data_IF_958918830196
#
_entry.id   IF_958918830196
#
_cell.length_a   1.000
_cell.length_b   1.000
_cell.length_c   1.000
_cell.angle_alpha   90.00
_cell.angle_beta   90.00
_cell.angle_gamma   90.00
#
_symmetry.space_group_name_H-M   'P 1'
#
loop_
_entity.id
_entity.type
_entity.pdbx_description
1 polymer ?
#
# COMPACT_ATOMS: atom_id res chain seq x y z
N UNK A 1 3.07 -37.83 -16.35
CA UNK A 1 1.97 -37.06 -17.27
C UNK A 1 1.25 -35.77 -16.00
N UNK A 2 1.59 -34.33 -16.03
CA UNK A 2 1.33 -33.86 -15.37
C UNK A 2 -0.52 -34.13 -15.85
N UNK A 3 -1.28 -34.08 -14.79
CA UNK A 3 -2.60 -34.06 -14.66
C UNK A 3 -2.86 -32.30 -14.87
N UNK A 4 -3.42 -32.16 -16.36
CA UNK A 4 -3.86 -30.33 -16.01
C UNK A 4 -5.31 -30.53 -15.62
N UNK A 5 -5.59 -30.47 -14.51
CA UNK A 5 -6.88 -29.96 -13.68
C UNK A 5 -7.54 -28.89 -14.11
N UNK A 6 -8.73 -29.16 -15.26
CA UNK A 6 -9.10 -27.74 -15.86
C UNK A 6 -9.96 -26.83 -15.07
N UNK A 7 -9.61 -26.99 -13.47
CA UNK A 7 -10.06 -26.31 -12.80
C UNK A 7 -9.47 -25.26 -11.77
N UNK A 8 -7.74 -25.59 -12.07
CA UNK A 8 -6.40 -24.63 -11.47
C UNK A 8 -6.50 -23.46 -12.83
N UNK A 9 -6.78 -22.30 -11.93
CA UNK A 9 -6.29 -21.08 -12.58
C UNK A 9 -5.20 -20.57 -12.02
N UNK A 10 -4.59 -19.82 -12.70
CA UNK A 10 -2.92 -19.05 -11.84
C UNK A 10 -3.66 -17.80 -11.51
N UNK A 11 -2.49 -16.82 -10.54
CA UNK A 11 -3.17 -15.91 -9.88
C UNK A 11 -3.10 -14.94 -11.03
N UNK A 12 -2.40 -14.95 -12.33
CA UNK A 12 -2.57 -14.51 -13.15
C UNK A 12 -3.70 -14.47 -13.76
N UNK A 13 -4.00 -15.25 -14.63
CA UNK A 13 -5.52 -15.73 -15.05
C UNK A 13 -7.18 -15.38 -14.03
N UNK A 14 -6.77 -15.36 -12.70
CA UNK A 14 -7.69 -14.82 -11.73
C UNK A 14 -7.88 -13.74 -12.09
N UNK A 15 -6.91 -12.42 -12.15
CA UNK A 15 -6.80 -11.37 -12.35
C UNK A 15 -7.36 -10.98 -13.85
N UNK A 16 -6.74 -11.61 -14.90
CA UNK A 16 -7.00 -11.18 -15.98
C UNK A 16 -8.56 -11.07 -15.86
N UNK A 17 -9.60 -12.34 -15.67
CA UNK A 17 -10.98 -12.45 -15.66
C UNK A 17 -11.01 -11.51 -15.20
N UNK A 18 -10.71 -10.87 -14.02
CA UNK A 18 -11.63 -9.85 -13.12
C UNK A 18 -11.43 -8.45 -13.31
N UNK A 19 -10.32 -7.97 -13.82
CA UNK A 19 -9.74 -6.91 -13.98
C UNK A 19 -8.85 -6.54 -15.30
N UNK A 20 -9.13 -7.37 -16.09
CA UNK A 20 -8.64 -7.59 -17.53
C UNK A 20 -6.98 -7.65 -17.81
N UNK A 21 -6.68 -7.77 -18.68
CA UNK A 21 -5.21 -7.81 -19.15
C UNK A 21 -3.89 -6.72 -18.70
N UNK A 22 -2.85 -6.96 -18.38
CA UNK A 22 -2.21 -5.74 -18.31
C UNK A 22 -1.88 -4.85 -19.51
N UNK A 23 -2.01 -3.92 -19.17
CA UNK A 23 -2.50 -2.77 -19.60
C UNK A 23 -3.80 -1.92 -20.47
N UNK A 24 -4.87 -2.44 -19.63
CA UNK A 24 -6.08 -2.35 -19.91
C UNK A 24 -6.68 -1.25 -18.61
N UNK A 25 -7.61 0.00 -19.04
CA UNK A 25 -7.70 0.98 -18.08
C UNK A 25 -8.05 0.78 -16.53
N UNK A 26 -9.14 -0.83 -16.45
CA UNK A 26 -9.69 -1.42 -15.59
C UNK A 26 -8.56 -2.09 -15.00
N UNK A 27 -7.11 -2.80 -15.46
CA UNK A 27 -6.04 -3.41 -14.58
C UNK A 27 -5.21 -1.99 -14.15
N UNK A 28 -5.19 -0.83 -14.86
CA UNK A 28 -4.35 -0.12 -14.19
C UNK A 28 -4.83 0.79 -12.91
N UNK A 29 -6.11 1.05 -12.97
CA UNK A 29 -6.31 1.32 -11.86
C UNK A 29 -6.92 0.13 -9.98
N UNK A 30 -6.37 -0.75 -10.43
CA UNK A 30 -6.47 -1.87 -9.91
C UNK A 30 -4.91 -2.10 -9.59
N UNK A 31 -4.21 -1.95 -10.19
CA UNK A 31 -2.35 -2.27 -9.77
C UNK A 31 -2.39 -0.59 -8.96
N UNK A 32 -2.66 0.38 -9.55
CA UNK A 32 -2.54 1.69 -9.06
C UNK A 32 -3.35 1.88 -7.46
N UNK A 33 -4.61 1.39 -6.84
CA UNK A 33 -5.08 0.97 -6.10
C UNK A 33 -3.90 0.09 -5.18
N UNK A 34 -3.84 -1.74 -5.88
CA UNK A 34 -3.10 -2.56 -5.08
C UNK A 34 -1.81 -1.63 -4.35
N UNK A 35 -0.62 -0.60 -5.26
CA UNK A 35 0.24 -0.68 -5.19
C UNK A 35 0.07 0.83 -3.67
N UNK A 36 -0.79 1.46 -3.64
CA UNK A 36 -1.76 2.08 -2.71
C UNK A 36 -1.77 1.42 -1.00
N UNK A 37 -2.61 0.41 -1.47
CA UNK A 37 -2.77 -0.60 -0.45
C UNK A 37 -1.47 -0.92 0.28
N UNK A 38 -0.24 -1.87 -0.48
CA UNK A 38 0.73 -2.09 0.14
C UNK A 38 1.58 -0.88 0.74
N UNK A 39 1.75 0.91 -0.50
CA UNK A 39 1.78 1.22 0.80
C UNK A 39 1.54 1.80 2.45
N UNK A 40 0.65 1.82 2.21
CA UNK A 40 -0.14 1.63 3.83
C UNK A 40 -0.14 0.81 4.61
N UNK A 41 0.40 -0.71 4.31
CA UNK A 41 0.42 -1.78 4.99
C UNK A 41 1.80 -1.39 5.71
N UNK A 42 2.96 -1.15 4.33
CA UNK A 42 4.21 -0.82 4.87
C UNK A 42 4.22 -0.11 5.62
N UNK A 43 3.76 1.33 5.66
CA UNK A 43 3.90 2.41 7.19
C UNK A 43 3.45 1.77 8.45
N UNK A 44 2.42 0.84 8.48
CA UNK A 44 1.89 0.15 9.35
C UNK A 44 2.97 -0.58 10.36
N UNK A 45 3.47 -1.75 9.16
CA UNK A 45 4.59 -2.31 9.25
C UNK A 45 5.80 -1.93 10.51
N UNK A 46 6.50 -0.25 9.79
CA UNK A 46 6.98 -0.12 10.28
C UNK A 46 6.79 0.66 11.60
N UNK A 47 5.71 1.09 11.23
CA UNK A 47 5.07 1.88 12.97
C UNK A 47 5.28 0.91 13.74
N UNK A 48 4.55 -0.36 13.73
CA UNK A 48 5.02 -1.47 14.74
C UNK A 48 6.18 -2.32 15.04
N UNK A 49 7.63 -2.04 13.85
CA UNK A 49 8.69 -1.90 14.29
C UNK A 49 9.11 -1.03 15.33
N UNK A 50 9.28 -0.10 14.65
CA UNK A 50 9.18 0.78 15.91
C UNK A 50 8.66 0.98 17.21
N UNK A 51 7.68 0.51 17.46
CA UNK A 51 6.49 -0.02 19.01
C UNK A 51 5.92 1.25 18.78
N UNK A 52 5.47 1.96 17.64
CA UNK A 52 4.43 3.47 17.80
C UNK A 52 3.30 3.04 17.97
N UNK A 53 2.48 3.21 18.61
CA UNK A 53 1.03 3.63 17.86
C UNK A 53 0.67 4.27 17.24
N UNK A 54 -0.69 4.61 16.29
CA UNK A 54 -1.30 5.44 15.63
C UNK A 54 -1.43 6.69 16.09
N UNK A 55 -2.22 6.99 17.34
CA UNK A 55 -2.33 8.32 18.37
C UNK A 55 -0.63 8.95 17.91
N UNK A 56 0.53 8.13 18.73
CA UNK A 56 1.54 8.61 18.81
C UNK A 56 2.15 9.10 17.42
N UNK A 57 2.15 8.39 16.31
CA UNK A 57 2.89 8.74 15.14
C UNK A 57 1.59 9.82 14.75
N UNK A 58 0.76 9.46 14.51
CA UNK A 58 -0.34 11.02 14.48
C UNK A 58 0.00 12.34 15.39
N UNK A 59 0.31 12.20 16.66
CA UNK A 59 0.95 13.35 17.54
C UNK A 59 2.08 13.89 16.89
N UNK A 60 2.96 13.06 16.67
CA UNK A 60 4.25 13.02 15.83
C UNK A 60 4.87 13.96 14.84
N UNK A 61 3.15 13.70 13.60
CA UNK A 61 3.54 14.88 12.55
C UNK A 61 2.41 15.45 12.46
N UNK A 62 1.74 15.63 13.58
CA UNK A 62 0.69 16.91 13.73
C UNK A 62 -0.47 16.64 12.97
N UNK A 63 -0.85 15.42 13.19
CA UNK A 63 -1.96 14.72 12.26
C UNK A 63 -3.35 14.61 13.51
N UNK A 64 -3.97 13.73 12.86
CA UNK A 64 -5.41 12.97 13.40
C UNK A 64 -5.14 11.53 13.54
N UNK A 65 -5.92 10.60 14.71
CA UNK A 65 -5.09 9.14 14.68
C UNK A 65 -6.22 8.64 13.46
N UNK A 66 -7.11 8.91 12.66
CA UNK A 66 -8.10 9.13 12.59
C UNK A 66 -7.75 8.80 10.63
N UNK A 67 -6.50 10.34 10.68
CA UNK A 67 -6.15 10.38 9.20
C UNK A 67 -4.84 9.02 9.04
N UNK A 68 -4.07 8.62 10.49
CA UNK A 68 -3.12 7.47 10.34
C UNK A 68 -3.86 6.33 10.09
N UNK A 69 -4.58 5.89 10.58
CA UNK A 69 -5.71 4.79 10.19
C UNK A 69 -6.53 4.78 8.98
N UNK A 70 -6.59 5.40 8.15
CA UNK A 70 -7.23 5.79 6.54
C UNK A 70 -6.24 5.06 5.78
N UNK A 71 -4.71 5.73 5.96
CA UNK A 71 -3.32 5.41 5.44
C UNK A 71 -3.32 3.91 5.45
N UNK A 72 -3.33 3.76 6.58
CA UNK A 72 -2.59 2.16 7.06
C UNK A 72 -3.30 1.44 6.66
N UNK A 73 -4.53 1.35 6.43
CA UNK A 73 -5.84 0.69 5.49
C UNK A 73 -6.23 0.67 3.88
N UNK A 74 -5.45 1.71 3.82
CA UNK A 74 -5.78 2.14 2.36
C UNK A 74 -6.82 3.13 1.35
N UNK A 75 -7.10 3.64 2.76
CA UNK A 75 -8.65 4.06 2.57
C UNK A 75 -8.83 6.30 2.15
N UNK A 76 -7.20 6.30 1.89
CA UNK A 76 -6.79 7.61 1.92
C UNK A 76 -5.91 7.63 0.73
N UNK A 77 -5.68 8.41 -0.25
CA UNK A 77 -4.66 9.02 -1.22
C UNK A 77 -3.88 9.84 -0.28
N UNK A 78 -2.71 9.38 0.09
CA UNK A 78 -1.82 10.36 0.37
C UNK A 78 -0.66 11.39 -0.36
N UNK A 79 -0.90 12.66 0.18
CA UNK A 79 0.30 13.33 -0.33
C UNK A 79 1.64 13.47 -0.06
N UNK A 80 2.52 13.43 -1.09
CA UNK A 80 4.07 13.22 -0.73
C UNK A 80 4.51 13.66 0.36
N UNK A 81 4.21 14.72 0.39
CA UNK A 81 4.73 15.80 1.61
C UNK A 81 4.75 15.19 2.38
N UNK A 82 3.25 14.63 2.83
CA UNK A 82 2.60 13.92 4.23
C UNK A 82 3.39 12.56 4.39
N UNK A 83 3.85 12.20 3.35
CA UNK A 83 4.45 10.66 3.04
C UNK A 83 6.23 10.86 3.84
N UNK A 84 6.47 11.77 2.92
CA UNK A 84 7.80 12.08 3.74
C UNK A 84 7.91 12.48 5.34
N UNK A 85 6.73 13.39 5.51
CA UNK A 85 6.65 13.35 7.21
C UNK A 85 6.50 12.46 7.66
N UNK A 86 5.37 11.20 7.36
CA UNK A 86 5.12 10.54 8.13
C UNK A 86 6.39 9.46 8.40
N UNK A 87 7.13 9.01 7.22
CA UNK A 87 7.94 8.43 6.94
C UNK A 87 9.56 8.95 7.74
N UNK A 88 10.20 10.10 7.92
CA UNK A 88 11.69 10.64 8.07
C UNK A 88 11.26 11.47 9.42
N UNK A 89 9.98 12.14 9.68
CA UNK A 89 9.83 12.40 10.89
C UNK A 89 9.45 12.05 11.68
N UNK A 90 8.11 11.27 11.44
CA UNK A 90 7.38 9.95 12.47
C UNK A 90 8.16 8.85 12.50
N UNK A 91 8.22 7.84 11.40
CA UNK A 91 8.77 6.39 11.69
C UNK A 91 10.55 6.76 12.07
N UNK A 92 11.26 8.27 11.35
CA UNK A 92 12.85 7.81 11.51
C UNK A 92 13.50 7.31 10.44
N UNK A 93 12.44 6.99 9.15
CA UNK A 93 13.36 6.00 8.22
C UNK A 93 13.71 6.89 6.75
N UNK A 94 14.04 6.46 5.70
CA UNK A 94 14.54 7.43 4.44
C UNK A 94 13.73 6.45 3.25
N UNK A 95 12.85 7.47 2.62
CA UNK A 95 12.00 7.42 1.26
C UNK A 95 13.61 7.10 0.51
N UNK A 96 13.18 6.57 -0.46
CA UNK A 96 14.19 6.75 -1.77
C UNK A 96 13.13 6.00 -2.70
N UNK A 97 13.21 6.66 -4.00
CA UNK A 97 12.53 6.98 -5.24
C UNK A 97 13.45 6.30 -6.58
N UNK A 98 13.51 4.92 -7.04
CA UNK A 98 13.95 4.95 -8.33
C UNK A 98 13.00 4.38 -9.42
N UNK A 99 13.18 5.67 -10.40
CA UNK A 99 12.32 5.41 -11.79
C UNK A 99 12.95 5.02 -13.44
N UNK A 100 12.57 3.66 -13.57
CA UNK A 100 12.74 2.78 -14.53
C UNK A 100 12.11 3.03 -15.55
#
# INVERSE_FOLDING_TARGET
>A
METKNKNIRTFAQHLDKRYGEPGTKERTNFEIKAKSFAIGELIKEERKLVKMTQEQLADKIGAKKSFISRIENGHSDIQLSTLFKLVEFGLGRKINFTIQ
#
